data_IF_934400672877
#
_entry.id   IF_934400672877
#
_cell.length_a   1.000
_cell.length_b   1.000
_cell.length_c   1.000
_cell.angle_alpha   90.00
_cell.angle_beta   90.00
_cell.angle_gamma   90.00
#
_symmetry.space_group_name_H-M   'P 1'
#
loop_
_entity.id
_entity.type
_entity.pdbx_description
1 polymer ?
#
# COMPACT_ATOMS: atom_id res chain seq x y z
N UNK A 1 -24.51 7.55 3.54
CA UNK A 1 -24.52 6.28 4.46
C UNK A 1 -23.86 5.40 3.60
N UNK A 2 -24.79 4.47 2.52
CA UNK A 2 -23.82 3.44 1.93
C UNK A 2 -22.26 3.98 1.21
N UNK A 3 -21.94 4.88 1.19
CA UNK A 3 -20.55 5.69 0.49
C UNK A 3 -19.70 5.69 1.53
N UNK A 4 -19.82 6.18 2.78
CA UNK A 4 -19.17 6.17 3.51
C UNK A 4 -18.85 4.67 4.24
N UNK A 5 -19.72 3.50 4.82
CA UNK A 5 -19.74 2.13 4.41
C UNK A 5 -18.57 1.46 3.47
N UNK A 6 -18.54 1.75 2.32
CA UNK A 6 -17.76 1.29 1.23
C UNK A 6 -16.17 1.51 1.01
N UNK A 7 -16.06 3.25 1.49
CA UNK A 7 -14.72 3.87 2.00
C UNK A 7 -14.39 3.42 2.86
N UNK A 8 -14.89 2.85 4.21
CA UNK A 8 -14.49 2.47 5.26
C UNK A 8 -13.74 1.05 5.05
N UNK A 9 -15.07 0.07 4.50
CA UNK A 9 -14.21 -1.12 4.18
C UNK A 9 -13.26 -1.14 2.60
N UNK A 10 -13.02 -0.60 2.23
CA UNK A 10 -11.67 -0.46 0.82
C UNK A 10 -10.39 0.55 2.34
N UNK A 11 -10.55 1.10 2.73
CA UNK A 11 -9.95 1.89 3.73
C UNK A 11 -9.07 0.82 4.85
N UNK A 12 -9.55 -0.38 5.15
CA UNK A 12 -8.95 -0.98 6.00
C UNK A 12 -8.37 -2.55 5.30
N UNK A 13 -9.24 -2.43 3.99
CA UNK A 13 -8.60 -3.63 3.23
C UNK A 13 -7.54 -3.12 2.72
N UNK A 14 -7.12 -2.07 1.94
CA UNK A 14 -5.73 -1.49 1.93
C UNK A 14 -4.77 -1.34 2.70
N UNK A 15 -5.22 -1.03 4.11
CA UNK A 15 -3.91 -1.06 5.07
C UNK A 15 -3.84 -2.62 5.91
N UNK A 16 -5.16 -3.50 5.43
CA UNK A 16 -4.54 -4.25 6.42
C UNK A 16 -3.40 -5.28 5.63
N UNK A 17 -3.83 -5.34 3.87
CA UNK A 17 -2.78 -6.24 3.25
C UNK A 17 -1.63 -5.29 2.61
N UNK A 18 -1.66 -3.98 2.74
CA UNK A 18 -0.23 -3.22 2.69
C UNK A 18 0.39 -3.34 4.06
N UNK A 19 -0.31 -3.75 5.34
CA UNK A 19 0.60 -4.42 6.45
C UNK A 19 0.98 -5.93 6.57
N UNK A 20 -0.24 -6.87 5.86
CA UNK A 20 0.23 -7.77 5.89
C UNK A 20 1.26 -8.47 4.68
N UNK A 21 1.17 -8.07 3.55
CA UNK A 21 2.29 -7.61 2.91
C UNK A 21 4.14 -7.35 3.26
N UNK A 22 3.74 -6.41 4.23
CA UNK A 22 5.10 -5.52 4.82
C UNK A 22 5.59 -6.87 5.97
N UNK A 23 4.90 -7.54 6.80
CA UNK A 23 4.66 -8.82 7.76
C UNK A 23 5.37 -9.79 7.31
N UNK A 24 4.71 -10.52 6.03
CA UNK A 24 5.00 -11.39 4.92
C UNK A 24 6.47 -11.31 4.50
N UNK A 25 6.95 -10.04 3.97
CA UNK A 25 8.63 -9.91 3.68
C UNK A 25 9.26 -9.70 4.78
N UNK A 26 8.87 -9.30 6.06
CA UNK A 26 9.68 -9.05 7.07
C UNK A 26 10.08 -10.32 7.69
N UNK A 27 9.12 -11.78 7.83
CA UNK A 27 9.03 -12.84 8.21
C UNK A 27 10.02 -13.76 7.56
N UNK A 28 9.45 -13.32 5.78
CA UNK A 28 10.76 -14.02 4.90
C UNK A 28 11.82 -13.47 4.84
N UNK A 29 12.61 -12.43 5.63
CA UNK A 29 13.87 -11.95 5.22
C UNK A 29 14.41 -11.02 4.07
N UNK A 30 13.40 -11.14 3.21
CA UNK A 30 13.41 -10.66 1.80
C UNK A 30 13.70 -9.48 1.46
N UNK A 31 15.08 -8.95 1.71
CA UNK A 31 15.85 -7.69 1.23
C UNK A 31 15.51 -7.83 -0.32
N UNK A 32 14.25 -7.21 -0.60
CA UNK A 32 14.46 -6.30 -2.31
C UNK A 32 15.41 -5.17 -2.40
N UNK A 33 16.83 -5.61 -2.59
CA UNK A 33 17.95 -4.57 -3.29
C UNK A 33 17.24 -4.44 -4.66
N UNK A 34 17.56 -2.91 -5.11
CA UNK A 34 17.64 -3.06 -6.46
C UNK A 34 18.87 -2.87 -7.21
N UNK A 35 18.89 -3.68 -7.76
CA UNK A 35 20.23 -4.37 -8.76
C UNK A 35 20.29 -2.90 -9.87
N UNK A 36 21.14 -1.89 -9.15
CA UNK A 36 21.91 -0.48 -9.86
C UNK A 36 22.36 -0.73 -11.49
N UNK A 37 23.31 -2.33 -11.64
CA UNK A 37 23.32 -2.76 -13.47
C UNK A 37 22.44 -3.39 -13.81
N UNK A 38 21.46 -3.53 -13.41
CA UNK A 38 20.36 -4.65 -14.02
C UNK A 38 20.05 -3.40 -15.12
N UNK A 39 19.24 -4.17 -16.52
CA UNK A 39 18.11 -3.37 -17.36
C UNK A 39 16.81 -2.62 -16.57
N UNK A 40 16.92 -1.32 -17.23
CA UNK A 40 16.01 -0.39 -16.69
C UNK A 40 14.61 -0.94 -16.51
N UNK A 41 14.04 -2.14 -17.11
CA UNK A 41 13.13 -2.29 -17.02
C UNK A 41 12.97 -3.11 -15.44
N UNK A 42 13.95 -4.09 -15.33
CA UNK A 42 13.98 -4.98 -14.13
C UNK A 42 14.10 -4.05 -13.36
N UNK A 43 15.00 -2.30 -13.09
CA UNK A 43 14.76 -1.57 -11.56
C UNK A 43 13.82 -1.13 -11.90
N UNK A 44 12.59 -0.99 -12.80
CA UNK A 44 11.83 -0.02 -12.18
C UNK A 44 10.75 -0.87 -11.44
N UNK A 45 10.46 -2.69 -11.93
CA UNK A 45 10.02 -3.38 -11.39
C UNK A 45 10.54 -4.10 -10.14
N UNK A 46 11.40 -3.77 -9.57
CA UNK A 46 12.30 -4.46 -8.26
C UNK A 46 11.81 -2.98 -7.67
N UNK A 47 11.97 -1.47 -7.92
CA UNK A 47 11.51 -0.53 -7.54
C UNK A 47 10.04 -0.42 -6.76
N UNK A 48 9.28 -0.80 -7.65
CA UNK A 48 8.10 -0.58 -7.72
C UNK A 48 7.34 -1.94 -6.80
N UNK A 49 7.74 -3.21 -6.37
CA UNK A 49 8.09 -4.14 -5.64
C UNK A 49 8.27 -3.92 -4.57
N UNK A 50 9.49 -2.92 -4.16
CA UNK A 50 9.65 -2.94 -3.05
C UNK A 50 9.19 -1.81 -2.81
N UNK A 51 8.22 -0.80 -3.31
CA UNK A 51 7.61 0.31 -2.64
C UNK A 51 6.07 -0.32 -2.18
N UNK A 52 5.49 -1.27 -3.32
CA UNK A 52 4.22 -1.72 -3.37
C UNK A 52 3.69 -1.80 -1.90
N UNK A 53 4.19 -2.40 -0.65
CA UNK A 53 3.24 -2.31 0.68
C UNK A 53 2.76 -0.77 0.88
N UNK A 54 3.82 0.43 1.04
CA UNK A 54 4.05 1.62 1.12
C UNK A 54 3.01 2.30 0.42
N UNK A 55 2.65 2.20 -0.75
CA UNK A 55 1.56 2.15 -1.63
C UNK A 55 0.16 2.13 -0.90
N UNK A 56 0.02 0.74 -1.01
CA UNK A 56 -0.88 -0.01 -0.33
C UNK A 56 -1.50 0.76 0.51
N UNK A 57 -0.56 0.98 1.51
CA UNK A 57 -1.08 2.06 3.01
C UNK A 57 -1.31 3.42 2.56
N UNK A 58 -0.20 4.00 1.89
CA UNK A 58 -0.94 5.21 1.84
C UNK A 58 -2.23 5.70 0.82
N UNK A 59 -2.18 4.53 0.24
CA UNK A 59 -3.89 4.73 -0.55
C UNK A 59 -4.88 4.25 0.76
N UNK A 60 -4.82 3.49 1.15
CA UNK A 60 -6.07 3.52 2.52
C UNK A 60 -5.45 4.86 3.47
N UNK A 61 -4.79 5.16 3.98
CA UNK A 61 -4.79 6.97 4.92
C UNK A 61 -5.28 7.61 3.46
N UNK A 62 -5.05 7.85 2.35
CA UNK A 62 -6.20 8.91 1.56
C UNK A 62 -7.36 8.72 1.83
N UNK A 63 -7.81 7.44 1.36
CA UNK A 63 -9.53 7.22 2.06
C UNK A 63 -9.69 7.60 3.36
N UNK A 64 -9.26 7.35 4.17
CA UNK A 64 -9.38 7.92 5.51
C UNK A 64 -9.75 9.45 5.66
N UNK A 65 -8.32 9.95 5.16
CA UNK A 65 -9.01 11.37 4.75
C UNK A 65 -9.69 12.01 4.02
N UNK A 66 -10.04 11.09 2.87
CA UNK A 66 -11.71 11.57 1.86
C UNK A 66 -12.93 11.48 3.38
N UNK A 67 -12.97 9.96 3.87
CA UNK A 67 -13.84 9.76 4.66
C UNK A 67 -14.13 10.97 5.94
N UNK A 68 -12.73 11.07 6.65
CA UNK A 68 -13.20 12.28 7.74
C UNK A 68 -13.65 13.54 7.03
N UNK A 69 -13.42 13.71 5.86
CA UNK A 69 -13.74 14.93 5.21
C UNK A 69 -15.46 14.94 4.62
N UNK A 70 -16.00 13.48 4.99
CA UNK A 70 -17.57 13.10 4.19
C UNK A 70 -18.11 13.21 5.37
N UNK A 71 -17.98 12.86 6.39
CA UNK A 71 -18.56 12.99 7.64
C UNK A 71 -18.66 14.04 7.98
N UNK A 72 -17.29 14.82 8.23
CA UNK A 72 -18.02 16.62 8.74
C UNK A 72 -18.41 17.66 7.40
N UNK A 73 -18.98 17.00 6.72
CA UNK A 73 -19.57 18.17 5.79
C UNK A 73 -21.03 17.38 5.38
#
# INVERSE_FOLDING_TARGET
MYLIIIFSVFAIFFISIGTLIYFLRKKNNKKYKVDENAKYSSKVYQTFIKNIPAMFILAGVVLIGILIKAILN
#
